data_IF_201920677325
#
_entry.id   IF_201920677325
#
_cell.length_a   1.000
_cell.length_b   1.000
_cell.length_c   1.000
_cell.angle_alpha   90.00
_cell.angle_beta   90.00
_cell.angle_gamma   90.00
#
_symmetry.space_group_name_H-M   'P 1'
#
loop_
_entity.id
_entity.type
_entity.pdbx_description
1 polymer ?
#
# COMPACT_ATOMS: atom_id res chain seq x y z
N UNK A 1 -9.45 20.07 22.57
CA UNK A 1 -9.16 19.14 21.11
C UNK A 1 -9.46 17.73 21.01
N UNK A 2 -9.95 17.42 20.27
CA UNK A 2 -10.51 15.85 19.62
C UNK A 2 -9.72 15.14 19.38
N UNK A 3 -9.33 14.10 20.36
CA UNK A 3 -8.92 13.52 19.76
C UNK A 3 -9.05 12.05 19.02
N UNK A 4 -7.69 11.82 17.78
CA UNK A 4 -7.97 10.95 16.92
C UNK A 4 -8.55 9.83 17.26
N UNK A 5 -9.59 9.40 16.53
CA UNK A 5 -9.86 7.91 16.91
C UNK A 5 -8.86 6.94 16.21
N UNK A 6 -8.01 5.96 17.47
CA UNK A 6 -7.29 4.82 16.82
C UNK A 6 -7.95 4.52 15.35
N UNK A 7 -6.62 3.98 14.40
CA UNK A 7 -6.95 3.21 13.58
C UNK A 7 -7.24 2.01 13.49
N UNK A 8 -8.17 1.02 13.40
CA UNK A 8 -8.18 -0.15 13.44
C UNK A 8 -7.64 -1.06 12.80
N UNK A 9 -7.40 -0.70 11.92
CA UNK A 9 -6.77 -1.18 10.76
C UNK A 9 -5.12 -0.80 10.37
N UNK A 10 -4.92 0.02 11.65
CA UNK A 10 -2.84 -0.14 10.92
C UNK A 10 -2.56 0.21 9.89
N UNK A 11 -3.32 1.35 9.50
CA UNK A 11 -2.97 2.21 8.22
C UNK A 11 -3.43 0.92 6.73
N UNK A 12 -3.96 -0.08 6.74
CA UNK A 12 -4.50 -0.69 5.53
C UNK A 12 -5.17 0.16 4.56
N UNK A 13 -5.79 -0.49 3.86
CA UNK A 13 -6.60 0.43 2.68
C UNK A 13 -7.75 -0.61 2.92
N UNK A 14 -8.75 -0.71 3.13
CA UNK A 14 -10.22 -0.93 2.97
C UNK A 14 -10.81 -0.84 2.10
N UNK A 15 -11.29 -2.22 1.41
CA UNK A 15 -12.26 -2.23 0.27
C UNK A 15 -13.40 -2.19 0.86
N UNK A 16 -14.68 -1.74 0.42
CA UNK A 16 -15.97 -2.58 1.22
C UNK A 16 -17.09 -2.35 0.01
N UNK A 17 -17.44 -3.07 -0.72
CA UNK A 17 -18.88 -3.46 -1.63
C UNK A 17 -19.69 -4.32 -1.16
N UNK A 18 -20.89 -4.26 -1.83
CA UNK A 18 -21.69 -4.66 -2.05
C UNK A 18 -21.86 -5.94 -3.09
N UNK A 19 -22.14 -7.12 -2.58
CA UNK A 19 -21.85 -7.95 -4.06
C UNK A 19 -23.38 -8.71 -4.14
N UNK A 20 -23.20 -9.39 -5.19
CA UNK A 20 -24.61 -9.71 -6.13
C UNK A 20 -25.50 -10.30 -5.43
N UNK A 21 -25.12 -11.26 -4.18
CA UNK A 21 -26.22 -11.39 -3.23
C UNK A 21 -26.64 -11.24 -2.48
N UNK A 22 -26.07 -9.84 -1.85
CA UNK A 22 -26.86 -8.97 -1.65
C UNK A 22 -25.50 -8.96 0.33
N UNK A 23 -24.68 -9.10 -0.24
CA UNK A 23 -24.20 -9.23 1.11
C UNK A 23 -22.65 -7.97 1.10
N UNK A 24 -22.92 -7.29 2.05
CA UNK A 24 -21.48 -6.44 2.08
C UNK A 24 -20.15 -6.98 2.26
N UNK A 25 -18.82 -7.21 1.67
CA UNK A 25 -17.83 -7.72 1.68
C UNK A 25 -16.53 -6.52 1.89
N UNK A 26 -15.58 -6.94 2.86
CA UNK A 26 -14.77 -5.86 3.62
C UNK A 26 -13.19 -6.27 3.05
N UNK A 27 -11.95 -5.95 2.93
CA UNK A 27 -11.12 -6.42 3.07
C UNK A 27 -9.82 -5.64 2.57
N UNK A 28 -8.27 -6.39 3.10
CA UNK A 28 -7.33 -4.78 2.85
C UNK A 28 -6.79 -5.22 1.38
N UNK A 29 -7.03 -4.04 0.77
CA UNK A 29 -6.12 -3.50 -0.29
C UNK A 29 -4.97 -4.10 -1.07
N UNK A 30 -3.83 -3.95 0.36
CA UNK A 30 -2.44 -4.42 0.36
C UNK A 30 -2.05 -5.86 0.72
N UNK A 31 -3.21 -6.90 1.25
CA UNK A 31 -3.41 -8.21 2.09
C UNK A 31 -5.12 -8.85 1.66
N UNK A 32 -5.57 -9.01 0.68
CA UNK A 32 -6.91 -9.89 0.59
C UNK A 32 -7.49 -10.10 1.09
N UNK A 33 -6.13 -11.56 1.62
CA UNK A 33 -6.70 -12.41 2.49
C UNK A 33 -7.57 -12.15 4.16
N UNK A 34 -7.08 -10.98 4.05
CA UNK A 34 -7.94 -10.31 5.34
C UNK A 34 -8.99 -9.76 4.97
N UNK A 35 -10.00 -10.47 5.40
CA UNK A 35 -11.39 -9.98 4.33
C UNK A 35 -12.87 -10.60 5.41
N UNK A 36 -13.81 -10.09 5.57
CA UNK A 36 -14.96 -10.31 5.96
C UNK A 36 -16.08 -10.19 5.26
N UNK A 37 -17.05 -10.38 5.56
CA UNK A 37 -18.60 -10.05 5.28
C UNK A 37 -19.55 -10.33 6.33
N UNK A 38 -20.74 -9.03 6.10
CA UNK A 38 -22.03 -9.44 6.88
C UNK A 38 -23.20 -8.39 5.92
N UNK A 39 -24.12 -8.25 7.05
CA UNK A 39 -25.41 -7.94 5.92
C UNK A 39 -25.28 -6.48 6.06
N UNK A 40 -24.34 -5.58 6.51
CA UNK A 40 -24.29 -3.87 6.32
C UNK A 40 -22.82 -4.30 5.94
N UNK A 41 -22.76 -2.38 5.84
CA UNK A 41 -21.29 -2.14 5.42
C UNK A 41 -20.47 -2.06 6.54
N UNK A 42 -20.99 -1.08 8.02
CA UNK A 42 -20.68 -1.18 9.54
C UNK A 42 -20.48 -2.45 10.02
N UNK A 43 -20.88 -3.34 9.83
CA UNK A 43 -21.03 -4.72 10.14
C UNK A 43 -19.77 -5.49 9.85
N UNK A 44 -19.65 -5.31 8.78
CA UNK A 44 -18.44 -6.23 7.72
C UNK A 44 -17.14 -5.11 7.96
N UNK A 45 -16.89 -3.87 8.39
CA UNK A 45 -16.20 -3.46 8.72
C UNK A 45 -15.82 -3.77 10.39
N UNK A 46 -16.50 -3.92 10.88
CA UNK A 46 -16.41 -4.51 12.68
C UNK A 46 -16.06 -6.34 12.09
N UNK A 47 -16.24 -6.54 11.52
CA UNK A 47 -16.08 -7.92 11.34
C UNK A 47 -14.41 -8.23 10.82
N UNK A 48 -14.65 -7.22 9.80
CA UNK A 48 -12.77 -7.36 9.49
C UNK A 48 -11.81 -6.65 10.52
N UNK A 49 -12.24 -5.95 11.36
CA UNK A 49 -11.48 -6.03 12.63
C UNK A 49 -11.17 -6.45 13.40
N UNK A 50 -12.52 -7.28 13.71
CA UNK A 50 -12.43 -8.58 14.46
C UNK A 50 -11.13 -10.07 13.70
N UNK A 51 -11.26 -9.98 12.46
CA UNK A 51 -10.39 -10.59 11.42
C UNK A 51 -8.89 -10.25 11.59
N UNK A 52 -8.82 -9.10 11.49
CA UNK A 52 -7.21 -8.38 11.54
C UNK A 52 -7.13 -8.29 12.85
N UNK A 53 -7.51 -8.11 13.98
CA UNK A 53 -7.00 -8.89 15.53
C UNK A 53 -6.59 -10.57 15.61
N UNK A 54 -7.37 -11.14 14.61
CA UNK A 54 -7.13 -12.74 15.10
C UNK A 54 -5.76 -12.67 14.21
N UNK A 55 -5.55 -12.57 12.82
CA UNK A 55 -4.65 -12.23 11.82
C UNK A 55 -3.49 -11.83 13.08
N UNK A 56 -3.40 -10.98 13.51
CA UNK A 56 -2.20 -10.09 14.29
C UNK A 56 -1.60 -10.95 15.66
N UNK A 57 -2.98 -11.39 16.63
CA UNK A 57 -2.30 -12.59 17.27
C UNK A 57 -1.60 -14.13 16.71
N UNK A 58 -2.03 -14.60 15.91
CA UNK A 58 -1.88 -15.83 15.02
C UNK A 58 -0.28 -15.49 14.99
N UNK A 59 -0.06 -13.81 14.29
CA UNK A 59 1.66 -14.11 14.18
C UNK A 59 2.29 -13.51 15.44
N UNK A 60 1.78 -12.82 16.61
CA UNK A 60 2.66 -12.90 17.85
C UNK A 60 2.45 -14.32 18.46
N UNK A 61 2.16 -15.40 18.54
CA UNK A 61 1.64 -16.22 19.14
C UNK A 61 2.93 -17.72 18.46
N UNK A 62 3.00 -17.29 17.26
CA UNK A 62 4.14 -17.50 16.02
C UNK A 62 5.63 -17.14 16.64
N UNK A 63 5.57 -16.17 17.05
CA UNK A 63 6.69 -15.37 17.22
C UNK A 63 7.39 -14.57 16.00
N UNK A 64 6.67 -14.34 15.55
CA UNK A 64 6.77 -13.48 14.04
C UNK A 64 6.05 -12.02 13.85
N UNK A 65 7.15 -11.00 13.08
CA UNK A 65 6.77 -10.17 13.01
C UNK A 65 4.99 -9.72 12.46
N UNK A 66 4.11 -8.89 13.05
CA UNK A 66 3.07 -8.64 12.03
C UNK A 66 3.14 -7.65 10.81
N UNK A 67 2.90 -8.13 10.14
CA UNK A 67 3.15 -7.64 8.56
C UNK A 67 2.53 -5.76 8.83
N UNK A 68 3.53 -4.81 8.27
CA UNK A 68 3.35 -3.70 8.72
C UNK A 68 2.71 -3.06 6.68
N UNK A 69 1.40 -2.27 7.45
CA UNK A 69 1.29 -1.73 5.66
C UNK A 69 2.19 -0.64 5.29
N UNK A 70 2.00 -0.64 4.04
CA UNK A 70 2.92 0.54 3.06
C UNK A 70 2.79 1.91 3.48
N UNK A 71 2.00 1.98 3.94
CA UNK A 71 1.79 3.44 4.47
C UNK A 71 2.46 3.83 5.51
N UNK A 72 2.91 2.53 6.31
CA UNK A 72 3.42 3.21 7.85
C UNK A 72 5.31 2.47 7.87
N UNK A 73 5.31 2.17 6.70
CA UNK A 73 6.73 1.81 6.49
C UNK A 73 7.76 3.09 6.62
N UNK A 74 8.65 3.29 6.96
CA UNK A 74 10.06 3.35 7.24
C UNK A 74 10.37 3.32 5.99
N UNK A 75 10.96 4.49 4.72
CA UNK A 75 11.54 4.16 3.83
C UNK A 75 13.11 4.95 3.58
N UNK A 76 14.14 4.40 3.29
CA UNK A 76 15.18 4.83 3.06
C UNK A 76 15.39 6.32 1.68
N UNK A 77 14.63 6.08 1.20
CA UNK A 77 14.51 6.73 -0.60
C UNK A 77 15.67 6.02 -1.78
N UNK A 78 16.13 4.91 -1.30
CA UNK A 78 16.79 4.31 -1.81
C UNK A 78 15.55 2.76 -2.25
N UNK A 79 16.61 2.55 -3.59
CA UNK A 79 15.74 1.35 -3.89
C UNK A 79 16.45 0.84 -5.10
N UNK A 80 16.53 -0.13 -5.70
CA UNK A 80 17.04 -0.76 -6.64
C UNK A 80 15.93 -1.51 -7.84
N UNK A 81 16.27 -0.73 -8.83
CA UNK A 81 15.35 -0.77 -10.05
C UNK A 81 16.08 -1.92 -11.09
N UNK A 82 15.59 -3.21 -11.60
CA UNK A 82 16.02 -3.67 -13.08
C UNK A 82 15.49 -3.19 -14.15
N UNK A 83 15.59 -2.98 -15.30
CA UNK A 83 15.71 -2.17 -16.73
C UNK A 83 16.00 -2.73 -17.80
N UNK A 84 15.56 -2.82 -18.95
CA UNK A 84 16.31 -2.99 -20.19
C UNK A 84 17.59 -2.49 -19.99
N UNK A 85 18.69 -3.04 -21.22
CA UNK A 85 19.73 -2.36 -21.38
C UNK A 85 19.55 -1.61 -22.32
N UNK A 86 18.62 -1.28 -23.12
CA UNK A 86 18.49 -0.10 -24.24
C UNK A 86 17.52 0.79 -23.31
N UNK A 87 16.73 0.69 -22.62
CA UNK A 87 16.48 1.84 -21.72
C UNK A 87 17.46 2.27 -20.56
N UNK A 88 17.96 1.76 -20.27
CA UNK A 88 19.17 2.20 -18.92
C UNK A 88 20.30 3.43 -20.18
N UNK A 89 20.84 2.83 -21.69
CA UNK A 89 21.49 3.28 -22.38
C UNK A 89 20.96 4.92 -22.70
N UNK A 90 19.75 4.70 -22.69
CA UNK A 90 18.50 5.96 -23.43
C UNK A 90 18.65 6.91 -22.40
N UNK A 91 18.28 6.32 -21.20
CA UNK A 91 18.23 7.23 -19.69
C UNK A 91 19.73 7.91 -19.29
N UNK A 92 20.72 7.17 -19.76
CA UNK A 92 22.11 7.76 -19.28
C UNK A 92 22.66 8.71 -20.76
N UNK A 93 22.15 8.35 -21.85
CA UNK A 93 22.62 9.45 -22.66
C UNK A 93 21.67 11.32 -22.78
N UNK A 94 20.63 10.95 -22.44
CA UNK A 94 19.37 11.66 -21.96
C UNK A 94 19.44 12.85 -20.76
N UNK A 95 20.37 11.90 -19.87
CA UNK A 95 20.78 12.82 -18.53
C UNK A 95 22.12 13.40 -18.41
N UNK A 96 22.99 12.49 -19.74
CA UNK A 96 24.46 13.49 -20.05
C UNK A 96 24.27 14.98 -20.67
N UNK A 97 22.91 14.69 -21.72
CA UNK A 97 22.51 15.78 -22.44
C UNK A 97 21.87 16.81 -22.02
N UNK A 98 21.50 16.61 -20.77
CA UNK A 98 20.57 17.42 -20.17
C UNK A 98 21.54 17.65 -18.74
N UNK A 99 22.28 17.70 -18.77
CA UNK A 99 23.73 17.81 -18.12
C UNK A 99 23.47 17.52 -16.76
N UNK A 100 22.82 16.76 -16.30
CA UNK A 100 22.50 16.06 -15.06
C UNK A 100 22.76 14.90 -14.76
N UNK A 101 22.86 14.52 -13.32
CA UNK A 101 22.93 13.17 -13.30
C UNK A 101 21.91 11.54 -13.24
N UNK A 102 22.42 10.30 -13.68
CA UNK A 102 21.43 9.47 -14.49
C UNK A 102 20.26 9.36 -13.22
N UNK A 103 20.45 9.17 -11.50
CA UNK A 103 19.99 9.66 -10.67
C UNK A 103 18.94 10.70 -10.73
N UNK A 104 19.63 11.73 -10.91
CA UNK A 104 18.42 13.02 -11.16
C UNK A 104 17.47 12.84 -12.02
N UNK A 105 17.64 12.51 -12.70
CA UNK A 105 16.77 12.28 -13.77
C UNK A 105 15.92 11.45 -13.77
N UNK A 106 15.88 10.53 -13.28
CA UNK A 106 15.23 9.24 -12.85
C UNK A 106 14.14 9.86 -11.90
N UNK A 107 14.93 10.51 -10.69
CA UNK A 107 13.99 10.35 -9.73
C UNK A 107 12.97 11.68 -9.98
N UNK A 108 13.07 12.78 -11.25
CA UNK A 108 12.61 13.71 -11.98
C UNK A 108 11.65 13.45 -12.87
N UNK A 109 11.97 12.21 -13.18
CA UNK A 109 10.73 11.21 -14.01
C UNK A 109 9.30 11.00 -13.12
N UNK A 110 10.52 10.59 -12.21
CA UNK A 110 9.29 9.39 -11.09
C UNK A 110 8.47 10.24 -10.53
N UNK A 111 8.93 11.09 -10.25
CA UNK A 111 7.85 12.26 -9.16
C UNK A 111 7.30 13.29 -10.19
N UNK A 112 7.58 13.54 -11.83
CA UNK A 112 6.25 13.82 -12.57
C UNK A 112 5.20 12.76 -12.72
N UNK A 113 5.38 11.62 -12.94
CA UNK A 113 4.65 10.41 -13.09
C UNK A 113 3.79 10.17 -11.82
N UNK A 114 4.33 10.57 -10.69
CA UNK A 114 3.64 9.93 -9.40
C UNK A 114 2.48 11.06 -9.08
N UNK A 115 2.77 12.25 -9.67
CA UNK A 115 2.06 13.35 -9.15
C UNK A 115 0.75 13.59 -10.53
N UNK A 116 1.28 12.74 -11.22
CA UNK A 116 -0.09 12.79 -12.65
C UNK A 116 -0.80 11.84 -11.98
N UNK A 117 -0.90 10.72 -11.81
CA UNK A 117 -0.99 9.65 -10.72
C UNK A 117 -2.34 9.94 -9.50
N UNK A 118 -1.91 11.15 -8.58
CA UNK A 118 -2.46 11.54 -7.34
C UNK A 118 -3.61 12.29 -7.22
N UNK A 119 -4.17 12.08 -8.63
CA UNK A 119 -5.46 12.69 -9.02
C UNK A 119 -6.92 11.80 -8.06
#
# INVERSE_FOLDING_TARGET
MAKRKKDRFDGYTVNVYLDDDGDWLAHFVEMPEVSAFAASAEEALDELSQAWAGVRLSFEKRGEAVPVAPSRKRYSGQFNVRIDKNLHRKLAVDAAKAGVSLNAMVAQTLALVSAAKAV
#
